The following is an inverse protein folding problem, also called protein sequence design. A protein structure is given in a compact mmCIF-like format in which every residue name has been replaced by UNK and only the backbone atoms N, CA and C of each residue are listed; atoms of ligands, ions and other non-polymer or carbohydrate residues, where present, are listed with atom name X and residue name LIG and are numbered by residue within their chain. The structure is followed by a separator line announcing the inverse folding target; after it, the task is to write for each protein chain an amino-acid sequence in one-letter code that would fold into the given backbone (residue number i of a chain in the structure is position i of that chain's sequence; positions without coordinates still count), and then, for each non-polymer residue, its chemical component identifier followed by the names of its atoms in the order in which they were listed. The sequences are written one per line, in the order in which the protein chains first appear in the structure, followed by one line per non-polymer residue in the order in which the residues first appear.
data_IF_180288980536
#
_entry.id   IF_180288980536
#
_cell.length_a   1.000
_cell.length_b   1.000
_cell.length_c   1.000
_cell.angle_alpha   90.00
_cell.angle_beta   90.00
_cell.angle_gamma   90.00
#
_symmetry.space_group_name_H-M   'P 1'
#
loop_
_entity.id
_entity.type
_entity.pdbx_description
1 polymer ?
#
# COMPACT_ATOMS: atom_id res chain seq x y z
N UNK A 1 -0.87 17.52 28.66
CA UNK A 1 -1.63 15.94 29.23
C UNK A 1 -1.26 15.15 27.84
N UNK A 2 -0.65 14.01 28.35
CA UNK A 2 0.55 13.06 27.86
C UNK A 2 -0.34 12.61 26.36
N UNK A 3 -0.39 12.91 25.14
CA UNK A 3 -0.68 11.80 24.11
C UNK A 3 -0.02 10.89 23.72
N UNK A 4 -0.02 10.13 24.84
CA UNK A 4 0.19 8.75 24.00
C UNK A 4 -0.44 8.27 22.92
N UNK A 5 0.08 8.67 21.84
CA UNK A 5 0.06 7.89 20.52
C UNK A 5 -0.11 6.67 20.79
N UNK A 6 -1.33 6.31 20.76
CA UNK A 6 -1.91 4.54 20.71
C UNK A 6 -1.21 4.40 19.63
N UNK A 7 -0.20 3.89 18.82
CA UNK A 7 0.29 3.66 17.41
C UNK A 7 -0.61 2.57 17.72
N UNK A 8 -1.82 2.42 16.58
CA UNK A 8 -3.09 1.53 16.10
C UNK A 8 -2.65 0.37 16.49
N UNK A 9 -2.82 -0.68 17.80
CA UNK A 9 -2.41 -2.05 18.11
C UNK A 9 -2.62 -3.12 17.05
N UNK A 10 -3.33 -2.87 16.23
CA UNK A 10 -2.77 -3.57 15.14
C UNK A 10 -1.95 -3.32 13.79
N UNK A 11 -1.30 -2.24 14.14
CA UNK A 11 -0.15 -1.95 13.19
C UNK A 11 1.38 -2.74 13.87
N UNK A 12 1.23 -2.57 15.43
CA UNK A 12 2.42 -3.40 15.79
C UNK A 12 2.03 -4.84 15.77
N UNK A 13 1.04 -5.42 15.84
CA UNK A 13 0.55 -6.57 15.69
C UNK A 13 1.11 -7.46 14.59
N UNK A 14 0.58 -6.36 13.01
CA UNK A 14 0.69 -7.17 11.94
C UNK A 14 2.36 -7.25 12.07
N UNK A 15 3.47 -6.24 12.43
CA UNK A 15 4.81 -5.98 12.13
C UNK A 15 5.63 -7.65 12.82
N UNK A 16 5.19 -7.89 13.86
CA UNK A 16 5.48 -8.35 14.75
C UNK A 16 5.43 -9.62 14.20
N UNK A 17 4.27 -10.16 13.69
CA UNK A 17 3.99 -11.37 12.73
C UNK A 17 4.91 -11.73 11.35
N UNK A 18 4.56 -10.52 10.50
CA UNK A 18 5.29 -10.82 9.72
C UNK A 18 7.22 -10.51 9.95
N UNK A 19 7.31 -9.55 11.16
CA UNK A 19 8.85 -10.48 11.77
C UNK A 19 9.35 -11.84 11.82
N UNK A 20 8.03 -12.41 12.63
CA UNK A 20 8.04 -13.45 13.17
C UNK A 20 8.52 -14.91 12.26
N UNK A 21 7.00 -14.37 10.63
CA UNK A 21 7.82 -15.47 9.85
C UNK A 21 8.49 -15.63 8.90
N UNK A 22 9.21 -14.16 8.76
CA UNK A 22 10.52 -13.70 8.03
C UNK A 22 11.61 -14.36 8.57
N UNK A 23 11.81 -13.90 9.99
CA UNK A 23 13.06 -14.32 10.41
C UNK A 23 13.34 -15.64 11.44
N UNK A 24 12.68 -16.33 10.85
CA UNK A 24 12.34 -17.86 11.55
C UNK A 24 12.32 -18.56 10.16
N UNK A 25 13.85 -18.82 9.99
CA UNK A 25 14.16 -20.02 9.00
C UNK A 25 13.35 -21.15 8.41
N UNK A 26 12.68 -21.72 9.68
CA UNK A 26 11.79 -23.04 9.78
C UNK A 26 10.43 -22.29 8.87
N UNK A 27 9.98 -21.03 9.16
CA UNK A 27 8.46 -20.68 9.05
C UNK A 27 8.28 -19.84 7.70
N UNK A 28 9.56 -19.14 7.27
CA UNK A 28 9.84 -18.81 5.84
C UNK A 28 9.80 -19.53 4.84
N UNK A 29 10.56 -20.55 5.05
CA UNK A 29 11.08 -21.89 4.37
C UNK A 29 9.61 -22.87 4.07
N UNK A 30 8.93 -23.02 5.32
CA UNK A 30 7.42 -23.53 5.20
C UNK A 30 6.84 -22.77 3.66
N UNK A 31 6.62 -21.51 4.91
CA UNK A 31 5.50 -20.75 3.94
C UNK A 31 5.76 -20.64 2.34
N UNK A 32 7.05 -20.21 2.18
CA UNK A 32 7.33 -20.23 0.68
C UNK A 32 7.32 -21.45 0.13
N UNK A 33 7.52 -22.67 0.79
CA UNK A 33 7.69 -24.03 -0.45
C UNK A 33 6.05 -23.81 -0.63
N UNK A 34 4.76 -23.88 0.64
CA UNK A 34 3.53 -23.57 0.35
C UNK A 34 3.10 -22.91 -0.73
N UNK A 35 3.27 -22.29 -1.12
CA UNK A 35 3.19 -21.30 -1.69
C UNK A 35 3.27 -21.25 -3.27
N UNK A 36 4.61 -21.62 -3.07
CA UNK A 36 5.12 -22.31 -4.74
C UNK A 36 4.67 -23.35 -4.82
N UNK A 37 4.02 -24.29 -3.45
CA UNK A 37 3.52 -25.64 -4.19
C UNK A 37 2.05 -25.62 -5.01
N UNK A 38 1.23 -24.00 -4.18
CA UNK A 38 -0.03 -23.54 -4.35
C UNK A 38 0.28 -22.98 -6.19
N UNK A 39 1.33 -22.31 -6.32
CA UNK A 39 1.61 -21.43 -7.44
C UNK A 39 1.76 -23.03 -8.53
N UNK A 40 2.47 -24.32 -8.24
CA UNK A 40 2.26 -25.32 -9.54
C UNK A 40 0.91 -25.64 -9.50
N UNK A 41 0.23 -25.49 -9.16
CA UNK A 41 -1.40 -26.12 -10.05
C UNK A 41 -1.61 -25.12 -11.26
N UNK A 42 -3.15 -25.31 -11.59
CA UNK A 42 -3.68 -24.67 -12.85
C UNK A 42 -3.93 -23.48 -12.40
N UNK A 43 -3.97 -22.66 -13.65
CA UNK A 43 -3.93 -20.98 -12.99
C UNK A 43 -5.66 -20.96 -12.59
N UNK A 44 -6.64 -21.67 -12.88
CA UNK A 44 -7.88 -21.98 -12.31
C UNK A 44 -8.20 -22.43 -11.06
N UNK A 45 -7.09 -23.46 -10.34
CA UNK A 45 -7.21 -23.89 -9.29
C UNK A 45 -6.69 -22.72 -8.30
N UNK A 46 -5.76 -22.71 -8.59
CA UNK A 46 -4.77 -21.04 -7.73
C UNK A 46 -5.34 -19.95 -7.68
N UNK A 47 -5.98 -19.59 -9.00
CA UNK A 47 -7.69 -18.54 -8.61
C UNK A 47 -8.42 -18.73 -7.63
N UNK A 48 -9.25 -20.06 -7.68
CA UNK A 48 -10.24 -20.12 -7.07
C UNK A 48 -9.67 -20.39 -5.23
N UNK A 49 -8.57 -20.48 -5.18
CA UNK A 49 -7.99 -20.82 -3.71
C UNK A 49 -7.73 -19.19 -3.11
N UNK A 50 -7.02 -18.80 -4.23
CA UNK A 50 -6.87 -17.33 -3.80
C UNK A 50 -7.42 -16.41 -3.10
N UNK A 51 -9.09 -16.53 -4.03
CA UNK A 51 -9.81 -15.75 -3.72
C UNK A 51 -10.85 -16.71 -2.34
N UNK A 52 -10.70 -18.07 -1.86
CA UNK A 52 -11.30 -18.24 -0.81
C UNK A 52 -10.46 -18.17 0.04
N UNK A 53 -8.90 -17.61 0.13
CA UNK A 53 -7.93 -17.89 1.48
C UNK A 53 -7.83 -16.73 1.84
N UNK A 54 -7.44 -16.04 0.72
CA UNK A 54 -6.80 -14.69 0.99
C UNK A 54 -7.61 -13.47 1.29
N UNK A 55 -9.28 -13.32 0.46
CA UNK A 55 -9.41 -12.04 0.66
C UNK A 55 -11.02 -12.28 -0.66
N UNK A 56 -11.93 -12.75 -0.28
CA UNK A 56 -13.62 -12.56 -0.90
C UNK A 56 -13.68 -11.45 -1.89
N UNK A 57 -13.21 -10.06 -0.76
CA UNK A 57 -13.02 -8.87 -1.40
C UNK A 57 -12.45 -8.30 -2.35
N UNK A 58 -11.58 -9.22 -3.09
CA UNK A 58 -10.24 -9.02 -3.85
C UNK A 58 -10.70 -8.82 -5.06
N UNK A 59 -10.06 -7.72 -5.51
CA UNK A 59 -10.47 -7.52 -7.04
C UNK A 59 -9.54 -8.81 -8.21
N UNK A 60 -10.24 -9.10 -9.12
CA UNK A 60 -9.64 -9.77 -10.14
C UNK A 60 -7.94 -9.91 -10.84
N UNK A 61 -7.93 -8.54 -10.33
CA UNK A 61 -6.34 -7.99 -10.91
C UNK A 61 -5.70 -8.22 -9.62
N UNK A 62 -6.14 -7.93 -8.57
CA UNK A 62 -5.03 -8.39 -7.14
C UNK A 62 -4.87 -10.14 -6.92
N UNK A 63 -6.06 -10.79 -7.70
CA UNK A 63 -6.34 -12.48 -7.48
C UNK A 63 -5.43 -12.75 -8.77
N UNK A 64 -5.31 -12.47 -9.89
CA UNK A 64 -4.57 -12.75 -10.97
C UNK A 64 -2.73 -12.23 -11.12
N UNK A 65 -2.44 -11.39 -10.17
CA UNK A 65 -1.15 -10.91 -9.88
C UNK A 65 -0.20 -11.65 -8.98
N UNK A 66 -1.22 -12.31 -7.56
CA UNK A 66 -1.02 -13.27 -6.49
C UNK A 66 -0.69 -14.18 -7.30
N UNK A 67 -1.51 -15.36 -8.19
CA UNK A 67 -1.39 -15.94 -9.18
C UNK A 67 -0.32 -16.46 -10.26
N UNK A 68 0.00 -15.03 -10.67
CA UNK A 68 0.64 -15.08 -12.21
C UNK A 68 2.56 -14.80 -11.30
N UNK A 69 2.09 -13.72 -10.50
CA UNK A 69 4.01 -13.42 -9.81
C UNK A 69 4.02 -13.59 -8.39
N UNK A 70 3.18 -13.66 -7.43
CA UNK A 70 3.11 -13.57 -6.07
C UNK A 70 3.96 -15.18 -5.37
N UNK A 71 2.44 -16.42 -6.12
CA UNK A 71 2.90 -17.78 -5.92
C UNK A 71 4.55 -18.37 -6.53
N UNK A 72 5.74 -17.69 -6.21
CA UNK A 72 6.73 -18.54 -6.84
C UNK A 72 7.68 -18.53 -5.66
N UNK A 73 8.50 -19.26 -4.55
CA UNK A 73 8.99 -19.58 -3.75
C UNK A 73 10.46 -18.06 -3.49
N UNK A 74 10.81 -17.80 -4.63
CA UNK A 74 11.64 -16.74 -3.95
C UNK A 74 10.93 -14.98 -4.16
N UNK A 75 9.70 -15.37 -4.78
CA UNK A 75 8.79 -13.74 -5.13
C UNK A 75 8.45 -13.60 -3.53
N UNK A 76 7.84 -15.02 -2.72
CA UNK A 76 7.49 -14.49 -1.44
C UNK A 76 8.39 -14.49 -0.58
N UNK A 77 10.02 -15.19 -0.69
CA UNK A 77 11.05 -14.60 -0.11
C UNK A 77 11.39 -13.23 -0.20
N UNK A 78 11.22 -12.80 -1.43
CA UNK A 78 11.14 -10.93 -1.24
C UNK A 78 9.99 -10.29 -0.90
N UNK A 79 9.04 -10.70 -1.01
CA UNK A 79 7.61 -10.06 -0.46
C UNK A 79 7.52 -9.77 1.21
N UNK A 80 8.22 -11.09 1.41
CA UNK A 80 8.38 -11.24 2.80
C UNK A 80 9.40 -10.48 3.37
N UNK A 81 10.56 -10.37 3.06
CA UNK A 81 11.56 -9.46 3.52
C UNK A 81 11.04 -7.78 3.04
N UNK A 82 10.34 -7.58 2.22
CA UNK A 82 9.91 -5.79 1.66
C UNK A 82 9.06 -6.16 3.25
N UNK A 83 8.01 -6.51 2.97
CA UNK A 83 7.18 -6.39 4.01
C UNK A 83 7.69 -6.16 5.72
N UNK A 84 8.66 -7.19 6.05
CA UNK A 84 9.64 -7.29 7.27
C UNK A 84 9.84 -6.13 7.44
N UNK A 85 10.73 -5.67 6.42
CA UNK A 85 11.55 -4.07 6.77
C UNK A 85 10.61 -2.59 6.67
N UNK A 86 9.42 -2.90 5.70
CA UNK A 86 8.59 -1.67 5.77
C UNK A 86 7.77 -1.81 7.07
N UNK A 87 6.86 -2.69 7.37
CA UNK A 87 5.98 -3.03 8.72
C UNK A 87 7.38 -2.58 10.16
N UNK A 88 8.45 -2.75 10.14
CA UNK A 88 9.56 -1.91 10.95
C UNK A 88 9.44 -0.79 10.95
N UNK A 89 9.60 -0.27 9.60
CA UNK A 89 10.12 1.22 9.62
C UNK A 89 8.62 1.65 10.20
N UNK A 90 7.72 0.94 9.88
CA UNK A 90 5.98 1.90 9.79
C UNK A 90 5.45 2.07 11.56
N UNK A 91 6.47 0.97 11.66
CA UNK A 91 5.89 0.97 13.62
C UNK A 91 6.61 1.98 14.46
N UNK A 92 7.36 2.91 13.75
CA UNK A 92 8.37 4.41 14.42
C UNK A 92 7.08 5.20 14.07
N UNK A 93 6.98 6.11 15.26
CA UNK A 93 5.93 7.24 14.68
C UNK A 93 6.41 8.16 13.72
N UNK A 94 5.50 8.67 13.10
CA UNK A 94 5.39 9.46 11.67
C UNK A 94 6.09 11.34 12.32
N UNK A 95 6.23 12.09 12.09
CA UNK A 95 7.15 12.83 11.95
C UNK A 95 5.66 13.88 11.91
N UNK A 96 4.61 13.53 12.61
CA UNK A 96 3.25 14.44 12.84
C UNK A 96 3.77 15.85 12.86
N UNK A 97 5.03 16.83 13.13
CA UNK A 97 5.32 18.34 13.17
C UNK A 97 5.81 18.12 11.95
N UNK A 98 6.32 17.74 11.20
CA UNK A 98 6.88 18.11 9.74
C UNK A 98 5.61 17.55 8.95
N UNK A 99 4.52 17.04 9.16
CA UNK A 99 3.80 16.59 8.22
C UNK A 99 2.37 17.66 8.94
N UNK A 100 2.32 18.09 9.81
CA UNK A 100 1.19 19.76 10.14
C UNK A 100 1.99 20.65 9.08
N UNK A 101 3.35 20.83 9.67
CA UNK A 101 4.12 22.02 9.03
C UNK A 101 3.74 22.23 7.44
N UNK A 102 3.79 21.17 6.52
CA UNK A 102 3.98 20.67 5.66
C UNK A 102 2.35 20.60 5.10
N UNK A 103 1.43 20.47 5.26
CA UNK A 103 0.14 19.96 5.48
C UNK A 103 -0.28 20.41 4.29
N UNK A 104 -0.03 22.14 3.86
CA UNK A 104 -0.89 22.55 2.68
C UNK A 104 -0.23 22.11 1.52
N UNK A 105 1.15 21.56 1.60
CA UNK A 105 2.39 21.42 0.52
C UNK A 105 2.28 19.37 0.15
N UNK A 106 2.04 18.71 0.74
CA UNK A 106 1.63 17.47 0.66
C UNK A 106 -0.30 16.78 0.43
N UNK A 107 0.52 16.18 -0.52
CA UNK A 107 -0.52 15.13 -1.05
C UNK A 107 -0.17 13.55 -1.17
N UNK A 108 -1.57 13.26 -0.69
CA UNK A 108 -1.70 11.60 -0.83
C UNK A 108 -2.62 11.48 -1.72
N UNK A 109 -1.56 9.96 -2.28
CA UNK A 109 -2.68 9.30 -3.65
C UNK A 109 -2.71 7.98 -3.36
N UNK A 110 -4.07 7.31 -3.16
CA UNK A 110 -4.04 5.82 -2.37
C UNK A 110 -4.65 5.36 -4.01
N UNK A 111 -3.90 3.85 -3.84
CA UNK A 111 -4.80 2.89 -4.75
C UNK A 111 -6.30 2.41 -3.73
N UNK A 112 -6.57 1.94 -4.93
CA UNK A 112 -8.43 1.76 -4.21
C UNK A 112 -7.88 0.14 -4.20
N UNK A 113 -7.18 -0.76 -4.73
CA UNK A 113 -7.12 -2.05 -4.44
C UNK A 113 -5.34 -2.43 -4.14
N UNK A 114 -5.04 -1.40 -3.31
CA UNK A 114 -3.74 -1.49 -2.43
C UNK A 114 -4.12 -1.97 -1.30
N UNK A 115 -3.62 -3.43 -1.37
CA UNK A 115 -3.85 -4.34 -0.33
C UNK A 115 -2.05 -3.92 0.45
N UNK A 116 -1.08 -3.42 0.23
CA UNK A 116 0.03 -3.08 1.03
C UNK A 116 -0.41 -2.12 1.63
N UNK A 117 -0.94 -1.13 1.10
CA UNK A 117 -0.98 0.23 1.85
C UNK A 117 -2.73 0.16 2.00
N UNK A 118 -3.49 -0.04 2.53
CA UNK A 118 -4.64 -0.37 2.43
C UNK A 118 -5.58 0.92 2.96
N UNK A 119 -6.64 1.12 2.05
CA UNK A 119 -7.75 2.77 2.34
C UNK A 119 -7.69 2.90 3.98
N UNK A 120 -7.69 1.88 4.54
CA UNK A 120 -8.16 1.27 5.94
C UNK A 120 -7.13 2.65 7.14
N UNK A 121 -5.62 3.46 5.98
CA UNK A 121 -4.70 4.08 6.99
C UNK A 121 -5.14 5.69 5.73
N UNK A 122 -6.35 5.79 5.13
CA UNK A 122 -6.61 6.64 4.44
C UNK A 122 -6.86 7.90 5.99
N UNK A 123 -7.73 7.35 6.91
CA UNK A 123 -7.81 7.62 8.36
C UNK A 123 -7.13 8.60 9.34
N UNK A 124 -5.84 7.80 9.05
CA UNK A 124 -4.80 7.82 9.90
C UNK A 124 -3.68 8.93 10.04
N UNK A 125 -4.34 9.63 8.74
CA UNK A 125 -3.27 10.83 8.21
C UNK A 125 -4.65 12.59 8.25
N UNK A 126 -4.85 12.56 9.53
CA UNK A 126 -5.98 13.90 9.56
C UNK A 126 -5.26 15.26 8.82
N UNK A 127 -5.52 16.04 8.16
CA UNK A 127 -5.55 17.52 7.60
C UNK A 127 -4.60 17.10 6.43
N UNK A 128 -4.30 16.03 6.03
CA UNK A 128 -3.56 16.58 4.57
C UNK A 128 -4.85 16.19 3.27
N UNK A 129 -4.50 16.35 1.76
CA UNK A 129 -4.91 16.30 0.72
C UNK A 129 -5.15 15.00 0.19
N UNK A 130 -6.28 14.31 0.70
CA UNK A 130 -5.91 12.64 0.41
C UNK A 130 -6.70 12.51 -1.18
N UNK A 131 -6.53 11.65 -1.79
CA UNK A 131 -6.92 11.29 -3.06
C UNK A 131 -6.80 9.86 -3.36
N UNK A 132 -8.08 9.22 -4.09
CA UNK A 132 -7.84 7.89 -4.63
C UNK A 132 -7.60 7.88 -6.16
N UNK A 133 -7.01 6.82 -6.85
CA UNK A 133 -6.74 6.42 -8.08
C UNK A 133 -7.73 5.05 -7.76
N UNK A 134 -8.46 4.81 -9.20
CA UNK A 134 -9.81 4.10 -8.69
C UNK A 134 -9.65 3.17 -9.93
N UNK A 135 -8.39 2.83 -11.04
CA UNK A 135 -8.51 2.26 -11.97
C UNK A 135 -7.95 0.41 -11.40
N UNK A 136 -8.10 0.87 -10.16
CA UNK A 136 -7.28 -0.96 -9.96
C UNK A 136 -6.00 -1.33 -10.05
N UNK A 137 -5.31 -0.33 -9.86
CA UNK A 137 -3.73 -0.65 -10.21
C UNK A 137 -3.38 -1.38 -9.24
N UNK A 138 -2.00 -2.26 -9.11
CA UNK A 138 -1.18 -2.55 -8.15
C UNK A 138 -0.66 -1.59 -7.01
N UNK A 139 -0.13 -1.48 -5.83
CA UNK A 139 1.00 -0.89 -5.39
C UNK A 139 2.02 -0.04 -5.63
N UNK A 140 2.37 -0.84 -6.76
CA UNK A 140 3.19 -0.04 -7.50
C UNK A 140 3.43 0.74 -8.35
N UNK A 141 1.84 1.08 -8.93
CA UNK A 141 1.41 1.71 -10.33
C UNK A 141 1.87 2.90 -10.82
N UNK A 142 2.71 3.54 -9.69
CA UNK A 142 3.56 4.35 -10.16
C UNK A 142 4.72 4.21 -11.37
N UNK A 143 5.31 2.85 -10.98
CA UNK A 143 6.05 2.08 -12.00
C UNK A 143 5.37 2.03 -12.97
N UNK A 144 4.28 1.74 -13.72
CA UNK A 144 3.53 1.35 -14.83
C UNK A 144 3.57 2.38 -15.84
N UNK A 145 3.37 2.58 -17.22
CA UNK A 145 2.71 3.91 -17.94
C UNK A 145 0.92 3.80 -17.66
N UNK A 146 0.55 3.04 -17.72
CA UNK A 146 -1.07 3.43 -17.24
C UNK A 146 -0.87 4.00 -15.87
N UNK A 147 -0.51 3.34 -15.00
CA UNK A 147 -0.64 4.38 -13.39
C UNK A 147 0.07 5.38 -13.22
N UNK A 148 1.50 5.65 -14.01
CA UNK A 148 1.89 6.43 -13.80
C UNK A 148 1.38 7.92 -14.98
N UNK A 149 0.81 7.58 -16.09
CA UNK A 149 0.53 8.73 -17.04
C UNK A 149 -1.03 9.20 -16.44
N UNK A 150 -1.73 8.10 -16.41
CA UNK A 150 -3.03 8.34 -16.42
C UNK A 150 -4.02 8.52 -14.86
N UNK A 151 -2.91 7.78 -14.30
CA UNK A 151 -3.19 8.32 -12.46
C UNK A 151 -2.56 9.29 -12.00
N UNK A 152 -0.99 9.50 -11.59
CA UNK A 152 -0.03 9.78 -11.06
C UNK A 152 -0.14 10.93 -11.59
N UNK A 153 0.64 11.27 -12.64
CA UNK A 153 0.93 12.65 -13.40
C UNK A 153 -0.48 13.38 -13.63
N UNK A 154 -1.62 12.75 -14.00
CA UNK A 154 -2.72 13.91 -13.92
C UNK A 154 -3.01 14.11 -12.42
N UNK A 155 -2.81 13.39 -11.59
CA UNK A 155 -3.16 13.68 -10.23
C UNK A 155 -2.30 15.17 -9.97
N UNK A 156 -1.30 14.85 -10.03
CA UNK A 156 -0.09 16.12 -9.90
C UNK A 156 -0.59 17.18 -10.59
N UNK A 157 -0.69 17.42 -12.02
CA UNK A 157 -1.29 18.88 -13.01
C UNK A 157 -2.43 18.89 -12.55
N UNK A 158 -2.89 18.33 -12.08
CA UNK A 158 -4.64 18.61 -11.52
C UNK A 158 -4.09 19.64 -10.19
N UNK A 159 -3.47 18.71 -8.66
CA UNK A 159 -2.88 19.62 -7.69
C UNK A 159 -2.44 21.05 -7.94
N UNK A 160 -1.24 20.99 -9.01
CA UNK A 160 -0.36 22.56 -9.26
C UNK A 160 -1.51 23.10 -10.18
N UNK A 161 -2.25 22.89 -11.08
CA UNK A 161 -3.37 23.37 -11.64
C UNK A 161 -4.36 24.61 -10.22
N UNK A 162 -4.80 23.56 -9.29
CA UNK A 162 -5.81 24.53 -8.49
C UNK A 162 -4.68 24.92 -7.40
N UNK A 163 -3.65 24.69 -7.34
CA UNK A 163 -2.65 25.87 -6.50
C UNK A 163 -2.51 27.05 -7.40
N UNK A 164 -2.53 27.28 -8.44
CA UNK A 164 -1.60 28.43 -9.19
C UNK A 164 -3.63 29.17 -9.08
N UNK A 165 -4.35 28.31 -9.37
CA UNK A 165 -5.89 29.29 -9.77
C UNK A 165 -5.78 29.69 -8.39
N UNK A 166 -5.85 29.42 -7.22
CA UNK A 166 -6.02 29.84 -6.32
C UNK A 166 -4.93 31.13 -5.90
N UNK A 167 -3.88 31.17 -6.20
CA UNK A 167 -2.89 32.16 -5.98
C UNK A 167 -3.28 33.15 -6.81
N UNK A 168 -3.60 33.05 -8.06
CA UNK A 168 -4.18 33.90 -9.21
C UNK A 168 -5.22 34.35 -8.68
N UNK A 169 -6.58 33.84 -7.90
CA UNK A 169 -7.32 34.39 -7.59
C UNK A 169 -7.85 35.69 -6.69
N UNK A 170 -6.60 34.77 -5.49
CA UNK A 170 -6.00 35.57 -4.53
C UNK A 170 -5.33 37.00 -4.61
N UNK A 171 -4.26 37.32 -5.61
CA UNK A 171 -3.33 38.33 -6.33
C UNK A 171 -4.70 39.55 -6.75
N UNK A 172 -5.96 39.16 -7.54
CA UNK A 172 -6.45 39.85 -8.25
C UNK A 172 -7.51 40.46 -6.97
N UNK A 173 -7.75 40.40 -5.60
CA UNK A 173 -8.26 41.25 -4.79
C UNK A 173 -7.39 42.28 -4.25
N UNK A 174 -5.94 42.29 -4.63
CA UNK A 174 -5.00 43.35 -3.66
C UNK A 174 -4.96 44.68 -4.64
#
# INVERSE_FOLDING_TARGET
MDGEALLPLGRKQATSRICLVYRSAFLNVTASYLVSFLGSFPAQFSRVLARKLLGHSWSTTVVDAVCSNLMQYYTVQNVLFMAMTEFAKFSEEPDWTFMREKQNQLALLFGIDDHWAPLSFFEEVPGLALSIEREGHTHAFCCTVAGSLYGVARHVTTLISDKLKLHMSSNNWR
#
